data_IF_585302294052
#
_entry.id   IF_585302294052
#
_cell.length_a   1.000
_cell.length_b   1.000
_cell.length_c   1.000
_cell.angle_alpha   90.00
_cell.angle_beta   90.00
_cell.angle_gamma   90.00
#
_symmetry.space_group_name_H-M   'P 1'
#
loop_
_entity.id
_entity.type
_entity.pdbx_description
1 polymer ?
#
# COMPACT_ATOMS: atom_id res chain seq x y z
N UNK A 1 -2.59 19.47 15.61
CA UNK A 1 -1.27 18.60 15.49
C UNK A 1 -1.78 17.67 17.12
N UNK A 2 -1.93 18.41 18.45
CA UNK A 2 -2.16 18.18 19.25
C UNK A 2 -3.72 16.41 19.30
N UNK A 3 -4.37 17.15 19.03
CA UNK A 3 -5.72 16.50 18.77
C UNK A 3 -5.59 15.27 17.71
N UNK A 4 -4.77 15.28 16.85
CA UNK A 4 -4.01 14.56 15.95
C UNK A 4 -3.26 13.24 16.59
N UNK A 5 -2.67 13.57 17.05
CA UNK A 5 -1.92 12.82 18.42
C UNK A 5 -2.48 11.91 18.82
N UNK A 6 -3.35 12.84 19.94
CA UNK A 6 -4.42 12.44 21.04
C UNK A 6 -5.13 10.98 20.22
N UNK A 7 -5.47 11.31 19.27
CA UNK A 7 -6.81 10.34 18.43
C UNK A 7 -5.88 9.16 17.85
N UNK A 8 -4.76 9.07 17.61
CA UNK A 8 -4.00 8.21 17.10
C UNK A 8 -3.29 7.12 18.30
N UNK A 9 -3.15 8.03 19.72
CA UNK A 9 -2.70 7.46 20.74
C UNK A 9 -3.96 6.63 21.20
N UNK A 10 -4.93 7.17 21.51
CA UNK A 10 -6.07 6.89 22.02
C UNK A 10 -6.22 4.97 20.99
N UNK A 11 -6.45 4.88 19.79
CA UNK A 11 -6.59 3.84 18.83
C UNK A 11 -5.40 3.05 19.04
N UNK A 12 -4.05 3.28 19.29
CA UNK A 12 -3.23 2.43 19.69
C UNK A 12 -3.00 1.92 21.15
N UNK A 13 -3.79 2.69 22.10
CA UNK A 13 -4.03 1.75 23.51
C UNK A 13 -5.43 1.13 23.59
N UNK A 14 -5.89 1.30 22.47
CA UNK A 14 -7.37 0.11 22.54
C UNK A 14 -6.84 -1.28 22.07
N UNK A 15 -6.00 -1.28 20.89
CA UNK A 15 -5.03 -2.04 20.46
C UNK A 15 -4.53 -2.72 21.20
N UNK A 16 -3.83 -2.49 21.72
CA UNK A 16 -3.33 -2.84 23.07
C UNK A 16 -3.70 -3.50 24.22
N UNK A 17 -4.46 -2.66 24.56
CA UNK A 17 -5.85 -3.51 25.37
C UNK A 17 -6.31 -5.17 24.97
N UNK A 18 -7.32 -4.60 23.33
CA UNK A 18 -7.57 -6.04 23.12
C UNK A 18 -6.69 -7.07 22.85
N UNK A 19 -5.33 -6.97 22.76
CA UNK A 19 -4.41 -8.09 22.49
C UNK A 19 -3.92 -8.77 23.87
N UNK A 20 -3.87 -8.04 24.80
CA UNK A 20 -3.85 -8.46 26.12
C UNK A 20 -5.28 -8.84 27.15
N UNK A 21 -6.32 -8.89 26.29
CA UNK A 21 -7.79 -8.89 27.00
C UNK A 21 -7.51 -10.64 27.29
N UNK A 22 -8.04 -10.55 29.09
CA UNK A 22 -8.23 -12.37 29.68
C UNK A 22 -9.75 -11.92 29.96
N UNK A 23 -9.87 -13.44 30.06
CA UNK A 23 -11.16 -13.78 30.40
C UNK A 23 -11.65 -14.95 31.24
N UNK A 24 -11.82 -14.73 32.28
CA UNK A 24 -11.98 -15.82 33.76
C UNK A 24 -10.73 -16.12 33.84
N UNK A 25 -9.46 -15.55 33.68
CA UNK A 25 -8.47 -16.59 33.63
C UNK A 25 -7.45 -16.62 32.61
N UNK A 26 -8.28 -16.95 31.70
CA UNK A 26 -7.56 -17.43 30.28
C UNK A 26 -6.97 -16.40 28.93
N UNK A 27 -6.47 -16.20 28.32
CA UNK A 27 -5.68 -15.00 27.22
C UNK A 27 -7.50 -15.43 26.34
N UNK A 28 -8.05 -14.06 26.12
CA UNK A 28 -9.16 -13.81 24.86
C UNK A 28 -8.64 -12.99 24.00
N UNK A 29 -8.88 -13.87 22.90
CA UNK A 29 -8.64 -12.96 21.59
C UNK A 29 -9.80 -12.53 20.96
N UNK A 30 -9.76 -11.20 21.33
CA UNK A 30 -10.77 -10.22 20.63
C UNK A 30 -11.28 -10.41 19.32
N UNK A 31 -12.44 -10.60 19.03
CA UNK A 31 -12.96 -11.11 17.47
C UNK A 31 -12.74 -9.59 16.41
N UNK A 32 -13.08 -8.67 17.15
CA UNK A 32 -12.89 -7.32 16.08
C UNK A 32 -11.48 -7.02 16.20
N UNK A 33 -10.41 -7.48 16.97
CA UNK A 33 -8.97 -7.49 16.74
C UNK A 33 -8.39 -8.24 15.58
N UNK A 34 -9.10 -9.73 15.79
CA UNK A 34 -8.58 -10.85 14.58
C UNK A 34 -9.05 -10.34 13.37
N UNK A 35 -10.08 -9.31 13.42
CA UNK A 35 -10.61 -9.05 12.00
C UNK A 35 -10.07 -7.87 10.65
N UNK A 36 -9.47 -7.36 12.07
CA UNK A 36 -8.92 -6.08 11.91
C UNK A 36 -7.13 -6.65 11.55
N UNK A 37 -6.40 -7.13 12.42
CA UNK A 37 -4.94 -7.94 12.13
C UNK A 37 -4.96 -8.80 10.90
N UNK A 38 -6.14 -9.38 10.77
CA UNK A 38 -6.35 -10.09 9.51
C UNK A 38 -6.09 -9.76 7.86
N UNK A 39 -6.84 -8.70 8.28
CA UNK A 39 -7.27 -7.48 7.08
C UNK A 39 -8.79 -7.93 6.40
N UNK A 40 -9.44 -8.85 7.44
CA UNK A 40 -10.69 -9.28 6.36
C UNK A 40 -12.07 -8.49 6.30
N UNK A 41 -11.68 -7.28 7.37
CA UNK A 41 -12.93 -6.46 7.56
C UNK A 41 -12.46 -5.25 8.73
N UNK A 42 -12.75 -4.24 7.80
CA UNK A 42 -11.93 -3.05 9.53
C UNK A 42 -10.65 -2.55 9.14
N UNK A 43 -10.43 -1.55 9.29
CA UNK A 43 -9.35 -0.60 9.61
C UNK A 43 -9.41 -0.01 11.08
N UNK A 44 -8.22 0.02 11.72
CA UNK A 44 -7.83 0.80 12.93
C UNK A 44 -8.80 2.26 13.04
N UNK A 45 -8.83 3.29 11.99
CA UNK A 45 -9.77 3.83 11.64
C UNK A 45 -10.60 3.79 11.74
N UNK A 46 -11.23 3.17 11.26
CA UNK A 46 -13.41 2.75 11.51
C UNK A 46 -13.63 2.30 12.92
N UNK A 47 -12.55 1.20 13.62
CA UNK A 47 -12.80 0.94 14.98
C UNK A 47 -12.53 1.70 15.54
N UNK A 48 -11.69 2.72 15.79
CA UNK A 48 -11.36 3.94 16.64
C UNK A 48 -12.37 5.03 16.61
N UNK A 49 -13.15 5.02 15.46
CA UNK A 49 -14.63 5.41 15.40
C UNK A 49 -15.76 5.51 15.91
N UNK A 50 -15.49 3.27 16.33
CA UNK A 50 -16.67 2.98 16.79
C UNK A 50 -16.08 2.74 18.63
N UNK A 51 -15.57 2.70 18.75
CA UNK A 51 -15.15 2.26 20.15
C UNK A 51 -14.22 3.76 21.06
N UNK A 52 -13.32 4.28 20.33
CA UNK A 52 -12.48 4.81 20.59
C UNK A 52 -13.11 6.39 19.89
N UNK A 53 -12.52 7.09 19.77
CA UNK A 53 -12.58 8.67 19.87
C UNK A 53 -12.35 9.31 18.02
N UNK A 54 -13.72 9.68 17.68
CA UNK A 54 -13.90 10.11 16.34
C UNK A 54 -12.93 11.11 15.48
N UNK A 55 -12.66 12.20 16.65
CA UNK A 55 -11.57 13.28 16.13
C UNK A 55 -11.80 14.14 15.06
N UNK A 56 -11.12 15.08 14.54
CA UNK A 56 -11.43 16.20 14.14
C UNK A 56 -12.05 15.84 12.49
N UNK A 57 -13.07 16.84 12.33
CA UNK A 57 -13.76 16.69 11.07
C UNK A 57 -13.54 18.05 9.88
N UNK A 58 -12.96 17.40 8.70
CA UNK A 58 -12.68 18.06 7.98
C UNK A 58 -14.35 18.89 7.18
N UNK A 59 -14.34 20.30 6.74
CA UNK A 59 -15.07 20.95 5.90
C UNK A 59 -15.38 20.58 4.83
N UNK A 60 -16.18 20.87 3.70
CA UNK A 60 -16.73 20.47 2.44
C UNK A 60 -15.17 21.10 1.78
N UNK A 61 -14.76 22.39 1.78
CA UNK A 61 -13.93 23.20 1.80
C UNK A 61 -12.43 22.53 1.93
N UNK A 62 -12.10 21.34 2.50
CA UNK A 62 -10.93 20.87 3.41
C UNK A 62 -10.72 21.56 4.50
N UNK A 63 -11.12 22.81 4.88
CA UNK A 63 -10.41 23.22 6.28
C UNK A 63 -11.19 22.58 7.61
N UNK A 64 -9.82 22.06 8.06
CA UNK A 64 -9.98 21.47 9.39
C UNK A 64 -10.96 22.01 10.38
N UNK A 65 -12.15 21.46 11.01
CA UNK A 65 -12.71 22.18 12.07
C UNK A 65 -12.20 22.15 13.11
N UNK A 66 -11.74 22.79 13.84
CA UNK A 66 -10.70 22.74 15.21
C UNK A 66 -10.98 21.82 16.30
N UNK A 67 -12.42 22.19 17.09
CA UNK A 67 -13.22 21.71 17.86
C UNK A 67 -13.37 20.06 17.69
N UNK A 68 -12.57 18.78 18.39
CA UNK A 68 -12.98 17.04 18.04
C UNK A 68 -13.67 16.92 18.36
N UNK A 69 -14.42 16.23 17.78
CA UNK A 69 -15.77 15.22 18.16
C UNK A 69 -14.82 13.98 18.97
N UNK A 70 -15.05 13.88 20.58
CA UNK A 70 -14.59 13.15 21.81
C UNK A 70 -15.30 11.83 21.77
N UNK A 71 -16.78 12.21 21.58
CA UNK A 71 -17.49 10.66 21.32
C UNK A 71 -17.13 9.47 20.65
N UNK A 72 -17.81 8.89 20.79
CA UNK A 72 -17.64 7.77 19.60
C UNK A 72 -18.88 7.36 19.06
N UNK A 73 -19.38 6.39 18.03
CA UNK A 73 -20.32 5.79 17.86
C UNK A 73 -21.28 4.75 18.79
N UNK A 74 -20.29 4.46 19.70
CA UNK A 74 -20.98 3.86 20.81
C UNK A 74 -21.97 4.93 22.21
N UNK A 75 -20.98 5.57 22.24
CA UNK A 75 -22.13 6.46 23.32
C UNK A 75 -22.97 7.01 22.77
N UNK A 76 -22.75 7.41 21.17
CA UNK A 76 -23.60 8.31 20.78
C UNK A 76 -23.15 9.66 20.41
N UNK A 77 -22.91 10.52 19.39
CA UNK A 77 -22.75 11.91 19.04
C UNK A 77 -24.13 13.34 19.14
N UNK A 78 -23.41 14.40 20.04
CA UNK A 78 -24.52 15.57 20.12
C UNK A 78 -24.94 15.87 18.76
N UNK A 79 -26.04 16.54 18.80
CA UNK A 79 -26.97 16.80 17.59
C UNK A 79 -25.49 17.79 16.89
N UNK A 80 -24.88 18.74 17.70
CA UNK A 80 -23.89 19.55 16.45
C UNK A 80 -22.41 18.91 16.11
N UNK A 81 -22.19 17.67 16.85
CA UNK A 81 -21.27 16.82 16.30
C UNK A 81 -21.36 15.56 15.49
N UNK A 82 -22.63 15.54 15.53
CA UNK A 82 -23.76 14.84 14.18
C UNK A 82 -23.87 15.68 12.78
N UNK A 83 -24.37 16.51 12.97
CA UNK A 83 -24.66 17.47 11.93
C UNK A 83 -23.03 18.37 11.33
N UNK A 84 -21.99 18.34 12.08
CA UNK A 84 -20.73 18.78 11.11
C UNK A 84 -20.12 17.14 10.83
N UNK A 85 -20.75 16.08 11.29
CA UNK A 85 -20.19 14.83 10.40
C UNK A 85 -20.87 14.35 9.30
N UNK A 86 -22.13 15.09 9.17
CA UNK A 86 -22.60 15.12 7.81
C UNK A 86 -22.35 15.68 6.90
N UNK A 87 -21.46 17.03 6.56
CA UNK A 87 -20.62 17.08 5.56
C UNK A 87 -19.75 16.42 5.26
N UNK A 88 -19.03 15.85 6.07
CA UNK A 88 -17.65 15.01 5.72
C UNK A 88 -18.46 13.83 4.80
N UNK A 89 -19.43 13.45 5.30
CA UNK A 89 -20.06 12.20 5.00
C UNK A 89 -20.71 12.28 3.53
N UNK A 90 -21.14 13.52 2.88
CA UNK A 90 -21.84 13.76 1.72
C UNK A 90 -20.61 13.87 1.32
N UNK A 91 -19.90 14.78 1.51
CA UNK A 91 -18.73 14.77 0.43
C UNK A 91 -17.96 13.32 0.30
N UNK A 92 -17.95 12.40 0.91
CA UNK A 92 -17.41 10.97 0.73
C UNK A 92 -18.59 10.53 -0.24
N UNK A 93 -19.58 10.32 -0.10
CA UNK A 93 -20.53 9.74 -1.18
C UNK A 93 -20.39 10.47 -2.53
N UNK A 94 -20.54 12.02 -2.47
CA UNK A 94 -20.52 12.63 -3.97
C UNK A 94 -18.95 11.88 -4.50
N UNK A 95 -17.81 12.06 -3.59
CA UNK A 95 -16.19 11.53 -4.05
C UNK A 95 -16.50 10.21 -4.31
N UNK A 96 -17.01 9.41 -3.90
CA UNK A 96 -16.96 7.79 -4.29
C UNK A 96 -17.78 7.74 -5.46
N UNK A 97 -18.81 8.41 -5.75
CA UNK A 97 -19.63 8.23 -6.92
C UNK A 97 -18.80 8.57 -8.28
N UNK A 98 -18.24 10.00 -8.00
CA UNK A 98 -17.56 10.87 -9.34
C UNK A 98 -15.86 9.37 -9.73
N UNK A 99 -15.31 9.47 -8.80
CA UNK A 99 -14.25 8.06 -8.51
C UNK A 99 -14.16 6.78 -9.57
N UNK A 100 -15.62 6.49 -8.94
CA UNK A 100 -15.81 5.11 -9.60
C UNK A 100 -16.00 5.39 -10.92
N UNK A 101 -16.83 6.51 -11.38
CA UNK A 101 -16.36 6.79 -13.36
C UNK A 101 -15.18 6.62 -13.52
N UNK A 102 -14.29 7.74 -13.13
CA UNK A 102 -13.22 7.98 -13.41
C UNK A 102 -11.94 6.30 -13.33
N UNK A 103 -12.63 5.88 -12.00
CA UNK A 103 -11.56 4.32 -11.91
C UNK A 103 -12.21 3.55 -13.20
N UNK A 104 -13.98 3.24 -13.61
CA UNK A 104 -13.92 2.65 -14.58
C UNK A 104 -13.26 3.35 -16.00
N UNK A 105 -13.62 4.09 -16.38
CA UNK A 105 -12.59 4.90 -17.63
C UNK A 105 -11.57 4.57 -17.64
N UNK A 106 -10.36 4.83 -16.44
CA UNK A 106 -9.05 4.43 -16.66
C UNK A 106 -8.86 3.00 -16.86
N UNK A 107 -9.55 2.19 -16.17
CA UNK A 107 -9.01 0.61 -16.52
C UNK A 107 -9.73 -0.01 -18.02
N UNK A 108 -10.60 0.69 -18.64
CA UNK A 108 -10.99 0.42 -19.90
C UNK A 108 -9.92 1.10 -20.36
N UNK A 109 -9.75 2.24 -20.39
CA UNK A 109 -8.79 2.77 -21.30
C UNK A 109 -7.31 1.63 -21.55
N UNK A 110 -6.62 1.13 -19.92
CA UNK A 110 -5.69 0.27 -19.60
C UNK A 110 -5.90 -1.29 -20.43
N UNK A 111 -7.24 -1.59 -20.40
CA UNK A 111 -7.25 -2.59 -20.80
C UNK A 111 -7.05 -2.66 -22.80
N UNK A 112 -7.97 -1.63 -22.97
CA UNK A 112 -7.98 -1.10 -24.35
C UNK A 112 -6.44 -0.94 -25.07
N UNK A 113 -5.68 -0.70 -24.27
CA UNK A 113 -3.96 -0.60 -24.66
C UNK A 113 -3.41 -2.08 -24.57
N UNK A 114 -3.68 -2.71 -23.45
CA UNK A 114 -2.88 -4.01 -22.93
C UNK A 114 -3.45 -4.76 -23.45
N UNK A 115 -5.15 -5.06 -24.11
CA UNK A 115 -5.27 -6.41 -24.94
C UNK A 115 -4.53 -6.82 -26.00
N UNK A 116 -3.52 -6.40 -26.61
CA UNK A 116 -3.02 -6.93 -27.94
C UNK A 116 -1.33 -7.38 -27.78
N UNK A 117 -1.27 -6.53 -26.21
CA UNK A 117 -0.11 -6.99 -25.96
C UNK A 117 0.09 -8.64 -25.47
N UNK A 118 0.87 -9.27 -26.18
CA UNK A 118 1.00 -10.92 -25.78
C UNK A 118 2.45 -11.24 -25.64
N UNK A 119 2.91 -12.14 -25.35
CA UNK A 119 4.23 -12.76 -24.89
C UNK A 119 4.42 -13.77 -26.24
N UNK A 120 5.17 -13.28 -26.82
CA UNK A 120 5.35 -13.87 -28.09
C UNK A 120 6.85 -14.93 -27.83
N UNK A 121 7.51 -14.41 -26.89
CA UNK A 121 9.08 -15.42 -26.89
C UNK A 121 9.40 -15.55 -25.49
N UNK A 122 10.12 -16.14 -25.27
CA UNK A 122 11.19 -16.30 -23.50
C UNK A 122 12.02 -15.32 -23.54
N UNK A 123 12.57 -15.22 -24.11
CA UNK A 123 13.84 -13.84 -24.28
C UNK A 123 13.81 -13.10 -25.68
N UNK A 124 14.13 -11.70 -25.83
CA UNK A 124 14.31 -11.09 -26.76
C UNK A 124 15.76 -10.55 -26.92
N UNK A 125 16.75 -11.23 -25.54
CA UNK A 125 18.06 -10.87 -26.09
C UNK A 125 18.68 -9.40 -25.70
N UNK A 126 17.67 -8.50 -24.99
CA UNK A 126 17.80 -7.16 -25.09
C UNK A 126 19.25 -6.69 -23.78
N UNK A 127 19.91 -5.97 -24.29
CA UNK A 127 20.94 -5.80 -22.82
C UNK A 127 20.02 -4.17 -22.33
N UNK A 128 19.24 -3.82 -22.96
CA UNK A 128 18.62 -2.98 -22.33
C UNK A 128 17.77 -2.67 -21.03
N UNK A 129 17.66 -2.19 -20.17
CA UNK A 129 16.88 -2.21 -18.83
C UNK A 129 16.56 -0.85 -18.28
N UNK A 130 16.01 -0.61 -17.05
CA UNK A 130 15.36 0.17 -16.24
C UNK A 130 16.06 0.37 -15.35
N UNK A 131 16.50 1.51 -14.23
CA UNK A 131 16.97 1.45 -13.10
C UNK A 131 15.66 1.71 -12.02
N UNK A 132 15.74 1.20 -11.23
CA UNK A 132 14.65 1.11 -10.15
C UNK A 132 15.16 1.14 -8.66
N UNK A 133 14.70 2.68 -8.17
CA UNK A 133 15.22 2.67 -6.47
C UNK A 133 13.83 3.27 -6.42
N UNK A 134 13.94 3.32 -5.07
CA UNK A 134 13.01 3.41 -3.45
C UNK A 134 12.04 4.87 -4.20
N UNK A 135 10.96 5.10 -3.90
CA UNK A 135 10.18 6.08 -4.63
C UNK A 135 10.29 7.02 -3.08
N UNK A 136 10.31 8.03 -3.24
CA UNK A 136 10.42 8.96 -1.74
C UNK A 136 9.47 10.06 -2.23
N UNK A 137 8.83 10.10 -1.23
CA UNK A 137 7.70 11.57 -1.22
C UNK A 137 8.27 12.36 -0.14
N UNK A 138 9.20 12.92 -0.44
CA UNK A 138 9.64 14.06 0.35
C UNK A 138 10.73 13.23 1.39
N UNK A 139 9.98 13.03 2.82
CA UNK A 139 11.30 12.32 3.51
C UNK A 139 11.05 10.98 4.07
N UNK A 140 9.36 10.64 3.17
CA UNK A 140 9.13 9.09 3.63
C UNK A 140 8.96 8.44 2.06
N UNK A 141 9.06 7.04 2.59
CA UNK A 141 9.64 6.13 1.35
C UNK A 141 8.01 5.79 1.13
N UNK A 142 7.58 5.77 0.14
CA UNK A 142 6.33 5.49 -0.78
C UNK A 142 6.20 4.34 -0.50
N UNK A 143 7.46 3.71 -1.80
CA UNK A 143 7.53 2.83 -2.26
C UNK A 143 8.81 2.08 -2.20
N UNK A 144 9.39 1.08 -1.52
CA UNK A 144 10.68 0.20 -1.37
C UNK A 144 10.95 -0.33 -2.70
N UNK A 145 12.12 -0.02 -2.26
CA UNK A 145 13.48 -1.13 -3.39
C UNK A 145 12.87 -2.34 -3.54
N UNK A 146 12.37 -2.80 -2.74
CA UNK A 146 12.31 -4.40 -2.81
C UNK A 146 10.68 -4.17 -3.48
N UNK A 147 9.71 -3.38 -2.90
CA UNK A 147 8.47 -3.55 -4.00
C UNK A 147 8.28 -3.06 -5.01
N UNK A 148 9.38 -2.29 -6.04
CA UNK A 148 10.10 -2.15 -6.92
C UNK A 148 10.20 -2.91 -7.62
N UNK A 149 11.23 -3.81 -7.25
CA UNK A 149 12.58 -4.95 -8.49
C UNK A 149 11.32 -6.57 -8.00
N UNK A 150 11.00 -6.22 -6.86
CA UNK A 150 9.63 -8.04 -6.62
C UNK A 150 9.25 -8.29 -8.27
N UNK A 151 9.19 -9.41 -8.47
CA UNK A 151 8.55 -10.23 -9.62
C UNK A 151 9.29 -9.59 -11.30
N UNK A 152 10.52 -8.32 -11.44
CA UNK A 152 11.16 -8.54 -12.05
C UNK A 152 12.72 -9.45 -12.39
N UNK A 153 13.07 -9.70 -13.30
CA UNK A 153 14.06 -10.10 -14.44
C UNK A 153 15.03 -9.26 -14.17
N UNK A 154 16.17 -9.82 -13.32
CA UNK A 154 17.75 -8.42 -12.75
C UNK A 154 18.01 -8.61 -14.38
N UNK A 155 19.03 -7.49 -14.36
CA UNK A 155 19.27 -7.22 -15.87
C UNK A 155 21.20 -7.38 -15.76
N UNK A 156 21.27 -7.15 -14.84
CA UNK A 156 22.57 -7.21 -14.15
C UNK A 156 22.65 -8.51 -13.54
N UNK A 157 24.01 -8.90 -12.89
CA UNK A 157 24.18 -9.86 -11.99
C UNK A 157 24.58 -8.73 -10.50
N UNK A 158 23.65 -9.41 -9.44
CA UNK A 158 23.51 -8.21 -8.20
C UNK A 158 24.42 -9.49 -7.39
N UNK A 159 25.49 -8.58 -6.66
CA UNK A 159 26.92 -9.57 -5.61
C UNK A 159 26.95 -8.83 -4.30
N UNK A 160 26.72 -9.22 -3.42
CA UNK A 160 26.62 -8.83 -2.04
C UNK A 160 28.26 -8.64 -1.95
N UNK A 161 28.21 -6.51 -1.54
CA UNK A 161 29.18 -5.75 -1.23
C UNK A 161 30.12 -6.40 -0.32
N UNK A 162 29.86 -7.15 0.46
CA UNK A 162 30.67 -7.38 1.57
C UNK A 162 31.09 -8.78 1.58
N UNK A 163 30.14 -9.96 0.67
CA UNK A 163 30.90 -11.70 1.09
C UNK A 163 31.09 -11.92 -0.51
N UNK A 164 30.90 -10.91 -1.35
CA UNK A 164 31.08 -11.47 -2.90
C UNK A 164 29.97 -12.74 -3.36
N UNK A 165 29.14 -12.96 -2.69
CA UNK A 165 28.11 -13.74 -3.71
C UNK A 165 27.32 -13.61 -4.03
N UNK A 166 27.30 -14.11 -4.98
CA UNK A 166 26.21 -13.81 -5.96
C UNK A 166 24.42 -14.52 -5.36
N UNK A 167 24.22 -13.15 -5.44
CA UNK A 167 22.86 -12.94 -4.93
C UNK A 167 21.56 -13.62 -5.99
N UNK A 168 21.91 -12.40 -6.84
CA UNK A 168 21.18 -12.93 -8.22
C UNK A 168 21.87 -12.75 -9.58
N UNK A 169 21.50 -13.92 -10.64
CA UNK A 169 22.38 -13.60 -11.99
C UNK A 169 21.31 -12.75 -12.81
N UNK A 170 22.38 -12.44 -14.07
CA UNK A 170 22.06 -11.46 -15.07
C UNK A 170 20.66 -12.92 -15.13
N UNK A 171 19.58 -12.44 -15.62
CA UNK A 171 18.34 -12.73 -16.33
C UNK A 171 17.56 -13.66 -15.23
N UNK A 172 17.70 -13.63 -14.21
CA UNK A 172 16.79 -14.04 -13.41
C UNK A 172 16.00 -13.74 -12.71
N UNK A 173 14.64 -14.20 -12.07
CA UNK A 173 13.86 -13.39 -11.48
C UNK A 173 13.71 -13.18 -10.02
N UNK A 174 13.52 -12.06 -9.80
CA UNK A 174 13.70 -11.35 -8.51
C UNK A 174 13.07 -12.15 -7.63
N UNK A 175 12.49 -12.88 -6.96
CA UNK A 175 11.16 -13.07 -5.62
C UNK A 175 11.52 -12.53 -4.50
N UNK A 176 10.53 -12.29 -3.94
CA UNK A 176 10.40 -11.36 -2.70
C UNK A 176 11.51 -11.34 -1.60
N UNK A 177 11.78 -12.71 -1.48
CA UNK A 177 13.01 -12.75 0.07
C UNK A 177 14.26 -11.97 -0.75
N UNK A 178 14.31 -12.50 -1.81
CA UNK A 178 15.54 -11.62 -2.77
C UNK A 178 15.47 -10.65 -2.62
N UNK A 179 14.57 -9.74 -3.07
CA UNK A 179 14.35 -8.34 -3.01
C UNK A 179 14.34 -7.70 -2.28
N UNK A 180 13.92 -8.28 -0.87
CA UNK A 180 14.42 -8.02 0.58
C UNK A 180 15.77 -8.23 1.20
N UNK A 181 16.47 -9.16 0.18
CA UNK A 181 18.09 -9.39 1.14
C UNK A 181 18.52 -8.08 0.17
N UNK A 182 18.07 -7.60 -0.86
CA UNK A 182 18.72 -6.67 -1.97
C UNK A 182 18.68 -5.55 -1.16
N UNK A 183 17.55 -4.88 -1.20
CA UNK A 183 17.09 -4.09 -0.16
C UNK A 183 18.11 -3.86 1.45
N UNK A 184 17.80 -4.55 2.49
CA UNK A 184 19.13 -4.76 3.28
C UNK A 184 20.10 -4.49 3.63
N UNK A 185 21.05 -4.92 2.34
CA UNK A 185 22.45 -4.30 1.79
C UNK A 185 22.76 -3.73 1.48
N UNK A 186 21.47 -2.56 1.45
CA UNK A 186 21.74 -0.83 0.99
C UNK A 186 21.89 -0.07 -0.54
N UNK A 187 21.25 -1.36 -1.40
CA UNK A 187 21.50 -0.96 -3.11
C UNK A 187 20.73 0.52 -3.00
N UNK A 188 21.27 1.37 -3.59
CA UNK A 188 20.30 2.74 -3.87
C UNK A 188 19.50 2.31 -5.35
N UNK A 189 20.04 1.36 -6.15
CA UNK A 189 19.38 1.49 -7.50
C UNK A 189 19.83 -0.11 -8.13
N UNK A 190 18.59 -0.54 -8.51
CA UNK A 190 18.72 -2.01 -9.30
C UNK A 190 18.68 -1.53 -10.63
N UNK A 191 19.36 -2.16 -11.95
CA UNK A 191 18.89 -2.56 -13.25
C UNK A 191 18.05 -3.88 -13.33
N UNK A 192 16.56 -3.50 -13.60
CA UNK A 192 15.79 -4.55 -14.19
C UNK A 192 15.10 -4.40 -15.54
N UNK A 193 15.20 -5.75 -15.83
CA UNK A 193 14.13 -5.78 -17.35
C UNK A 193 12.74 -4.83 -17.36
N UNK A 194 12.71 -4.61 -18.60
CA UNK A 194 10.57 -3.89 -18.67
C UNK A 194 10.51 -4.41 -19.94
N UNK A 195 9.02 -4.96 -20.09
CA UNK A 195 8.37 -4.65 -21.41
C UNK A 195 8.63 -3.14 -22.21
N UNK A 196 8.97 -1.86 -21.04
CA UNK A 196 9.22 -0.69 -22.12
C UNK A 196 10.63 -0.96 -22.82
N UNK A 197 11.69 -1.46 -22.49
CA UNK A 197 12.55 -1.69 -23.20
C UNK A 197 12.77 -2.97 -23.94
N UNK A 198 11.67 -4.11 -24.29
CA UNK A 198 11.73 -5.27 -24.76
C UNK A 198 12.14 -4.99 -26.21
N UNK A 199 12.62 -5.84 -27.01
CA UNK A 199 13.20 -5.72 -28.49
C UNK A 199 12.44 -6.82 -29.43
N UNK A 200 11.48 -7.83 -28.46
CA UNK A 200 10.90 -8.56 -29.54
C UNK A 200 10.28 -7.71 -30.62
N UNK A 201 9.92 -8.01 -31.67
CA UNK A 201 9.23 -7.52 -33.04
C UNK A 201 7.95 -7.17 -32.55
N UNK A 202 6.99 -8.42 -32.13
CA UNK A 202 5.44 -8.60 -31.61
C UNK A 202 5.85 -8.60 -30.29
N UNK A 203 4.63 -8.51 -29.57
CA UNK A 203 4.57 -8.53 -28.45
C UNK A 203 5.86 -8.58 -27.15
N UNK A 204 5.60 -8.61 -26.29
CA UNK A 204 7.13 -8.55 -25.07
C UNK A 204 7.35 -9.89 -24.97
N UNK A 205 8.52 -10.18 -24.35
CA UNK A 205 9.13 -11.40 -23.82
C UNK A 205 8.86 -12.00 -22.57
N UNK A 206 8.80 -12.95 -22.06
CA UNK A 206 8.68 -13.34 -20.54
C UNK A 206 9.53 -12.78 -19.62
N UNK A 207 10.84 -12.54 -20.17
CA UNK A 207 11.73 -12.14 -19.29
C UNK A 207 11.88 -10.68 -19.06
N UNK A 208 11.07 -9.99 -20.27
CA UNK A 208 10.82 -8.02 -19.51
C UNK A 208 9.62 -8.49 -19.22
N UNK A 209 8.61 -8.71 -19.16
CA UNK A 209 7.52 -9.21 -18.51
C UNK A 209 7.58 -9.62 -16.87
N UNK A 210 8.04 -10.57 -16.52
CA UNK A 210 9.11 -10.74 -15.58
C UNK A 210 7.82 -11.62 -14.97
N UNK A 211 7.32 -11.63 -13.40
CA UNK A 211 6.72 -12.32 -12.38
C UNK A 211 5.10 -12.61 -13.07
N UNK A 212 4.73 -13.76 -13.85
CA UNK A 212 3.03 -14.08 -14.06
C UNK A 212 1.95 -13.52 -12.57
N UNK A 213 1.13 -12.82 -12.65
CA UNK A 213 0.14 -12.89 -11.91
C UNK A 213 -0.33 -13.79 -10.62
#
# INVERSE_FOLDING_TARGET
DLWTHARERVGEEMMIEWRSEERDGEPYLNQVYIMERSGARGTIEQIRQLAGMRGLMAKPSGRIIETPIKSNFREGLRVLEYFSSTHGARKGLADTALKTADSGYLTRKLADVAQNIVVSKTDCGTINGISKSALMKGERVEVSLAQQVRGRTARDTIVDVVTDEVIVKEHQLITMDVAEKIESLGYEKVRVRSALTCEAGDGICAMCYGMDL
#
